data_IF_963723779852
#
_entry.id   IF_963723779852
#
_cell.length_a   1.000
_cell.length_b   1.000
_cell.length_c   1.000
_cell.angle_alpha   90.00
_cell.angle_beta   90.00
_cell.angle_gamma   90.00
#
_symmetry.space_group_name_H-M   'P 1'
#
loop_
_entity.id
_entity.type
_entity.pdbx_description
1 polymer ?
#
# COMPACT_ATOMS: atom_id res chain seq x y z
N UNK A 1 23.34 57.64 -2.55
CA UNK A 1 22.63 56.76 -2.07
C UNK A 1 21.78 56.03 -2.54
N UNK A 2 20.80 56.20 -3.87
CA UNK A 2 19.39 55.26 -4.47
C UNK A 2 20.46 54.12 -5.34
N UNK A 3 21.83 54.43 -6.15
CA UNK A 3 22.05 53.38 -6.45
C UNK A 3 21.56 51.57 -5.90
N UNK A 4 22.25 51.53 -4.77
CA UNK A 4 21.99 50.10 -4.28
C UNK A 4 20.80 49.67 -3.67
N UNK A 5 19.17 50.54 -4.05
CA UNK A 5 18.27 49.76 -4.18
C UNK A 5 17.55 49.58 -4.89
N UNK A 6 18.30 49.75 -6.02
CA UNK A 6 17.61 49.97 -7.38
C UNK A 6 18.35 48.31 -7.82
N UNK A 7 19.51 47.93 -7.58
CA UNK A 7 20.25 46.66 -7.72
C UNK A 7 19.43 45.95 -6.83
N UNK A 8 19.18 45.81 -6.02
CA UNK A 8 18.82 45.09 -4.96
C UNK A 8 17.07 44.82 -5.47
N UNK A 9 16.62 45.60 -5.79
CA UNK A 9 15.52 45.49 -6.34
C UNK A 9 15.65 44.75 -7.70
N UNK A 10 16.14 45.06 -8.38
CA UNK A 10 16.31 44.05 -9.78
C UNK A 10 17.01 42.74 -9.58
N UNK A 11 17.51 42.56 -8.33
CA UNK A 11 18.08 41.40 -7.95
C UNK A 11 16.99 40.60 -7.03
N UNK A 12 15.64 41.41 -6.50
CA UNK A 12 14.68 40.38 -5.96
C UNK A 12 13.69 40.07 -6.56
N UNK A 13 13.28 41.06 -7.65
CA UNK A 13 12.49 40.50 -9.09
C UNK A 13 12.97 39.53 -9.80
N UNK A 14 14.50 39.67 -9.76
CA UNK A 14 14.61 38.24 -10.69
C UNK A 14 14.43 36.98 -10.00
N UNK A 15 15.06 37.12 -8.58
CA UNK A 15 14.79 35.84 -7.83
C UNK A 15 13.25 35.57 -7.74
N UNK A 16 12.14 36.44 -7.49
CA UNK A 16 10.85 36.01 -8.03
C UNK A 16 10.30 35.15 -9.12
N UNK A 17 11.11 35.65 -10.40
CA UNK A 17 10.50 35.61 -11.65
C UNK A 17 11.39 34.04 -11.65
N UNK A 18 12.31 33.85 -11.24
CA UNK A 18 13.09 32.44 -11.05
C UNK A 18 12.48 31.50 -10.42
N UNK A 19 11.83 31.89 -9.21
CA UNK A 19 10.92 30.97 -8.14
C UNK A 19 9.60 31.01 -8.86
N UNK A 20 8.96 31.75 -9.41
CA UNK A 20 7.67 31.47 -9.91
C UNK A 20 7.96 30.82 -11.51
N UNK A 21 8.90 30.67 -12.09
CA UNK A 21 8.97 30.00 -13.22
C UNK A 21 9.59 28.58 -12.65
N UNK A 22 10.22 28.12 -11.83
CA UNK A 22 10.28 27.30 -10.86
C UNK A 22 9.23 26.27 -10.66
N UNK A 23 8.20 26.95 -9.89
CA UNK A 23 7.32 26.51 -9.77
C UNK A 23 6.18 26.46 -10.76
N UNK A 24 5.93 26.86 -11.63
CA UNK A 24 5.19 26.80 -12.78
C UNK A 24 5.56 25.56 -13.64
N UNK A 25 7.07 25.51 -13.51
CA UNK A 25 7.48 24.30 -14.19
C UNK A 25 7.45 22.60 -13.03
N UNK A 26 7.02 22.43 -11.83
CA UNK A 26 6.49 21.71 -10.99
C UNK A 26 5.29 21.31 -11.43
N UNK A 27 5.22 20.42 -12.68
CA UNK A 27 3.65 20.31 -13.36
C UNK A 27 2.59 18.81 -11.91
N UNK A 28 2.05 18.46 -12.55
CA UNK A 28 0.87 17.99 -11.94
C UNK A 28 2.01 16.93 -10.61
N UNK A 29 2.91 16.12 -11.18
CA UNK A 29 3.49 15.06 -10.94
C UNK A 29 4.21 15.58 -9.36
N UNK A 30 4.18 16.68 -9.17
CA UNK A 30 4.83 17.13 -7.98
C UNK A 30 3.60 17.22 -6.37
N UNK A 31 1.98 16.86 -6.91
CA UNK A 31 1.04 16.96 -6.03
C UNK A 31 0.63 15.35 -6.01
N UNK A 32 1.10 14.39 -6.69
CA UNK A 32 0.93 13.83 -6.68
C UNK A 32 2.11 12.01 -6.08
N UNK A 33 3.35 13.03 -6.15
CA UNK A 33 4.22 12.25 -5.45
C UNK A 33 3.96 12.47 -3.78
N UNK A 34 3.82 13.63 -3.90
CA UNK A 34 4.25 14.58 -2.18
C UNK A 34 3.00 14.08 -1.47
N UNK A 35 1.45 14.20 -2.31
CA UNK A 35 1.01 12.68 -1.52
C UNK A 35 0.59 11.25 -1.40
N UNK A 36 1.25 10.97 -2.28
CA UNK A 36 1.77 9.41 -1.84
C UNK A 36 2.72 9.41 -1.18
N UNK A 37 3.81 10.23 -0.75
CA UNK A 37 4.80 9.57 0.26
C UNK A 37 3.99 10.43 1.59
N UNK A 38 2.74 11.35 2.12
CA UNK A 38 2.74 11.10 2.79
C UNK A 38 1.35 10.13 2.97
N UNK A 39 0.77 9.48 2.22
CA UNK A 39 -0.20 8.30 2.30
C UNK A 39 0.85 6.77 2.51
N UNK A 40 1.67 7.39 2.00
CA UNK A 40 2.93 6.10 2.64
C UNK A 40 3.10 6.37 4.00
N UNK A 41 4.16 7.50 4.12
CA UNK A 41 4.15 7.60 5.48
C UNK A 41 3.22 7.38 6.61
N UNK A 42 2.13 7.95 6.55
CA UNK A 42 0.96 7.44 7.05
C UNK A 42 0.41 6.05 7.50
N UNK A 43 0.61 5.06 6.29
CA UNK A 43 0.45 3.85 6.17
C UNK A 43 1.72 2.89 7.01
N UNK A 44 2.57 3.65 7.30
CA UNK A 44 4.00 3.02 7.80
C UNK A 44 3.92 3.50 9.71
N UNK A 45 3.15 4.57 9.94
CA UNK A 45 3.26 5.13 11.01
C UNK A 45 2.03 5.27 11.53
N UNK A 46 0.94 4.84 11.37
CA UNK A 46 -0.35 4.84 12.01
C UNK A 46 -1.35 3.82 11.59
N UNK A 47 -1.74 3.77 9.88
CA UNK A 47 -2.05 2.61 9.62
C UNK A 47 -1.91 1.31 9.83
N UNK A 48 -0.53 0.80 10.02
CA UNK A 48 -0.05 -0.44 9.67
C UNK A 48 -0.17 -0.76 11.45
N UNK A 49 0.35 -0.10 11.80
CA UNK A 49 0.48 -0.19 13.61
C UNK A 49 -0.94 -0.52 13.47
N UNK A 50 -2.10 0.29 13.70
CA UNK A 50 -3.47 -0.05 14.23
C UNK A 50 -3.77 -1.49 13.40
N UNK A 51 -3.49 -1.63 12.14
CA UNK A 51 -3.72 -2.63 11.62
C UNK A 51 -3.48 -4.28 12.36
N UNK A 52 -2.01 -4.11 13.16
CA UNK A 52 -1.35 -5.31 14.06
C UNK A 52 -1.99 -5.12 15.03
N UNK A 53 -2.87 -4.43 15.37
CA UNK A 53 -4.04 -4.35 17.00
C UNK A 53 -4.91 -5.02 16.72
N UNK A 54 -5.45 -5.46 15.35
CA UNK A 54 -6.73 -6.41 14.98
C UNK A 54 -6.89 -7.68 15.65
N UNK A 55 -7.90 -7.58 16.56
CA UNK A 55 -8.10 -9.57 17.15
C UNK A 55 -8.70 -10.09 16.24
N UNK A 56 -9.12 -9.92 15.36
CA UNK A 56 -9.85 -10.48 13.86
C UNK A 56 -9.05 -10.53 12.48
N UNK A 57 -8.10 -11.75 12.15
CA UNK A 57 -7.32 -12.06 11.30
C UNK A 57 -8.29 -11.86 9.60
N UNK A 58 -9.77 -11.73 10.04
CA UNK A 58 -10.25 -11.45 8.83
C UNK A 58 -10.05 -10.00 8.29
N UNK A 59 -10.22 -9.19 9.40
CA UNK A 59 -10.44 -7.88 9.55
C UNK A 59 -9.27 -7.75 8.63
N UNK A 60 -8.16 -7.94 9.30
CA UNK A 60 -6.58 -7.47 9.12
C UNK A 60 -6.38 -7.46 7.23
N UNK A 61 -6.83 -8.86 7.00
CA UNK A 61 -6.61 -9.59 5.62
C UNK A 61 -7.44 -8.74 4.32
N UNK A 62 -8.67 -8.55 4.62
CA UNK A 62 -9.66 -7.81 4.23
C UNK A 62 -9.24 -6.38 3.25
N UNK A 63 -8.83 -5.67 4.57
CA UNK A 63 -8.40 -4.31 4.81
C UNK A 63 -6.84 -4.22 3.91
N UNK A 64 -5.71 -5.34 4.15
CA UNK A 64 -4.96 -5.32 3.34
C UNK A 64 -4.98 -5.51 1.64
N UNK A 65 -5.97 -6.34 1.29
CA UNK A 65 -6.47 -6.40 0.03
C UNK A 65 -6.90 -5.43 -0.43
N UNK A 66 -8.14 -4.75 0.29
CA UNK A 66 -8.55 -3.20 -0.44
C UNK A 66 -7.02 -2.25 0.08
N UNK A 67 -6.12 -1.43 0.21
CA UNK A 67 -5.48 -0.67 0.65
C UNK A 67 -4.36 -1.27 -0.09
N UNK A 68 -3.50 -1.93 -0.27
CA UNK A 68 -2.49 -2.47 -1.14
C UNK A 68 -2.47 -2.05 -2.49
N UNK A 69 -3.08 -1.89 -3.26
CA UNK A 69 -3.51 -1.78 -4.73
C UNK A 69 -3.22 -0.40 -4.38
N UNK A 70 -3.83 0.50 -3.50
CA UNK A 70 -4.03 2.02 -3.72
C UNK A 70 -2.35 2.45 -3.00
N UNK A 71 -1.85 2.00 -2.53
CA UNK A 71 -0.86 2.03 -1.85
C UNK A 71 0.57 2.28 -2.53
N UNK A 72 0.25 0.77 -3.28
CA UNK A 72 1.38 0.25 -4.24
C UNK A 72 1.32 1.29 -5.62
N UNK A 73 0.02 1.95 -6.20
CA UNK A 73 -0.08 2.55 -7.18
C UNK A 73 0.40 3.95 -7.21
N UNK A 74 1.58 4.43 -6.18
CA UNK A 74 1.96 5.28 -6.12
C UNK A 74 3.66 5.41 -6.52
N UNK A 75 3.74 4.41 -6.34
CA UNK A 75 5.14 3.91 -7.13
C UNK A 75 5.17 4.16 -8.38
N UNK A 76 4.09 4.41 -9.26
CA UNK A 76 4.15 4.83 -10.79
C UNK A 76 4.36 6.71 -10.77
N UNK A 77 4.21 7.34 -9.50
CA UNK A 77 4.41 8.97 -9.33
C UNK A 77 5.32 9.15 -8.55
N UNK A 78 6.56 8.38 -8.31
CA UNK A 78 7.61 8.72 -7.93
C UNK A 78 7.91 7.90 -6.30
N UNK A 79 6.69 7.85 -5.39
CA UNK A 79 6.84 7.17 -4.19
C UNK A 79 7.20 6.21 -4.15
N UNK A 80 7.72 5.92 -2.71
CA UNK A 80 8.48 4.29 -2.67
C UNK A 80 7.88 3.85 -1.41
N UNK A 81 6.66 3.07 -1.96
CA UNK A 81 5.79 2.07 -0.76
C UNK A 81 6.81 0.82 -0.77
N UNK A 82 7.46 0.41 -0.94
CA UNK A 82 8.22 -1.11 -1.05
C UNK A 82 8.42 -1.96 0.57
N UNK A 83 8.71 -1.07 1.50
CA UNK A 83 8.77 -1.10 2.64
C UNK A 83 7.35 -1.85 3.41
N UNK A 84 6.60 -0.62 3.05
CA UNK A 84 4.77 -0.86 3.19
C UNK A 84 4.74 -1.71 2.79
N UNK A 85 4.83 -1.85 1.07
CA UNK A 85 3.90 -2.86 0.55
C UNK A 85 4.49 -4.65 0.82
N UNK A 86 5.67 -4.57 1.45
CA UNK A 86 5.68 -5.83 2.13
C UNK A 86 4.91 -6.27 3.36
N UNK A 87 4.80 -5.59 4.28
CA UNK A 87 4.08 -5.87 5.31
C UNK A 87 2.50 -5.60 5.05
N UNK A 88 1.80 -5.12 4.05
CA UNK A 88 0.66 -4.96 3.40
C UNK A 88 0.19 -6.57 2.69
N UNK A 89 1.59 -6.72 1.72
CA UNK A 89 0.89 -7.93 1.58
C UNK A 89 1.17 -9.40 2.18
N UNK A 90 1.73 -8.86 3.09
CA UNK A 90 1.54 -9.98 3.83
C UNK A 90 0.75 -10.35 5.30
N UNK A 91 -0.18 -9.01 5.31
CA UNK A 91 -1.53 -9.17 5.79
C UNK A 91 -2.57 -9.67 4.90
N UNK A 92 -2.54 -9.13 3.15
CA UNK A 92 -3.41 -9.71 2.78
C UNK A 92 -3.61 -10.87 2.57
N UNK A 93 -2.12 -11.54 2.23
CA UNK A 93 -1.55 -13.12 2.30
C UNK A 93 -2.66 -13.97 3.00
N UNK A 94 -2.79 -13.44 4.37
CA UNK A 94 -3.54 -14.16 5.19
C UNK A 94 -5.01 -14.77 4.47
N UNK A 95 -5.46 -13.69 3.62
CA UNK A 95 -6.82 -13.95 3.19
C UNK A 95 -6.90 -15.46 2.40
N UNK A 96 -5.77 -16.02 1.80
CA UNK A 96 -5.49 -17.18 1.00
C UNK A 96 -5.06 -18.37 1.94
N UNK A 97 -4.80 -18.03 3.30
CA UNK A 97 -4.14 -18.91 4.01
C UNK A 97 -5.30 -19.27 5.11
N UNK A 98 -7.15 -18.31 5.23
CA UNK A 98 -7.43 -18.12 5.95
C UNK A 98 -8.77 -19.67 5.06
N UNK A 99 -8.18 -19.23 3.91
CA UNK A 99 -9.43 -20.26 2.41
C UNK A 99 -8.86 -21.67 2.73
N UNK A 100 -7.41 -21.77 2.53
CA UNK A 100 -6.33 -22.78 2.74
C UNK A 100 -7.18 -23.51 3.97
N UNK A 101 -7.14 -22.56 4.88
CA UNK A 101 -7.62 -23.94 6.20
C UNK A 101 -8.58 -24.09 6.53
N UNK A 102 -9.68 -23.70 5.97
CA UNK A 102 -11.35 -23.97 5.56
C UNK A 102 -11.27 -25.19 4.96
N UNK A 103 -10.83 -25.81 3.61
CA UNK A 103 -10.49 -26.34 2.73
C UNK A 103 -9.89 -27.76 3.61
N UNK A 104 -8.90 -27.20 4.41
CA UNK A 104 -8.53 -28.05 5.30
C UNK A 104 -9.10 -28.82 6.16
N UNK A 105 -10.00 -27.99 7.36
CA UNK A 105 -11.17 -28.40 7.95
C UNK A 105 -12.11 -29.17 7.43
N UNK A 106 -12.34 -29.38 5.97
CA UNK A 106 -13.64 -29.83 5.24
C UNK A 106 -12.88 -30.95 5.11
N UNK A 107 -11.31 -31.25 4.11
CA UNK A 107 -10.81 -32.71 3.99
C UNK A 107 -10.72 -33.21 5.45
N UNK A 108 -10.88 -32.77 6.48
CA UNK A 108 -10.39 -33.70 7.89
C UNK A 108 -11.79 -34.30 8.46
N UNK A 109 -13.08 -33.65 7.72
CA UNK A 109 -14.51 -33.68 7.83
C UNK A 109 -14.79 -35.29 6.89
N UNK A 110 -14.39 -34.48 5.84
CA UNK A 110 -14.74 -36.00 4.42
C UNK A 110 -14.27 -37.08 4.77
N UNK A 111 -12.57 -37.05 5.24
CA UNK A 111 -11.70 -38.39 5.26
C UNK A 111 -12.55 -38.89 6.82
N UNK A 112 -13.22 -38.32 7.65
CA UNK A 112 -13.81 -38.95 9.05
C UNK A 112 -15.15 -39.53 8.56
N UNK A 113 -15.17 -38.98 7.62
CA UNK A 113 -16.52 -39.85 7.18
C UNK A 113 -16.34 -41.02 5.92
N UNK A 114 -15.24 -41.03 5.50
CA UNK A 114 -15.03 -42.13 4.52
C UNK A 114 -15.63 -41.59 3.53
N UNK A 115 -16.07 -40.01 2.83
CA UNK A 115 -15.99 -39.54 1.59
C UNK A 115 -15.01 -39.31 0.61
N UNK A 116 -14.54 -39.99 0.22
CA UNK A 116 -13.11 -39.87 -0.68
C UNK A 116 -13.07 -38.60 -1.63
N UNK A 117 -14.57 -38.52 -2.38
CA UNK A 117 -14.44 -37.54 -3.85
C UNK A 117 -14.50 -36.17 -2.84
N UNK A 118 -15.20 -35.95 -1.63
CA UNK A 118 -15.17 -34.92 -1.36
C UNK A 118 -13.25 -34.29 -1.04
N UNK A 119 -12.94 -35.57 0.06
CA UNK A 119 -11.73 -35.52 0.22
C UNK A 119 -10.67 -34.86 -0.54
N UNK A 120 -11.02 -35.26 -1.64
CA UNK A 120 -9.96 -34.97 -2.96
C UNK A 120 -10.34 -33.64 -3.30
N UNK A 121 -11.57 -33.20 -3.40
CA UNK A 121 -11.69 -31.62 -4.25
C UNK A 121 -11.44 -31.19 -2.79
N UNK A 122 -11.27 -30.98 -1.32
CA UNK A 122 -11.37 -30.15 -0.31
C UNK A 122 -9.53 -30.01 -0.43
N UNK A 123 -8.70 -31.02 -0.65
CA UNK A 123 -7.77 -30.93 -0.63
C UNK A 123 -7.17 -30.34 -2.04
N UNK A 124 -7.50 -30.78 -3.15
CA UNK A 124 -7.02 -29.69 -4.37
C UNK A 124 -7.08 -28.38 -4.30
N UNK A 125 -8.67 -27.71 -3.77
CA UNK A 125 -8.68 -26.68 -2.99
C UNK A 125 -7.66 -25.93 -1.88
N UNK A 126 -7.17 -26.82 -1.16
CA UNK A 126 -6.63 -26.07 0.00
C UNK A 126 -5.28 -26.41 -0.46
N UNK A 127 -4.40 -26.48 -1.60
CA UNK A 127 -3.20 -26.94 -2.29
C UNK A 127 -3.28 -25.61 -3.22
N UNK A 128 -4.55 -24.78 -3.69
CA UNK A 128 -4.55 -23.97 -4.97
C UNK A 128 -4.45 -22.58 -3.96
N UNK A 129 -4.93 -22.05 -3.01
CA UNK A 129 -4.50 -21.15 -1.47
C UNK A 129 -2.92 -21.36 -1.00
N UNK A 130 -2.48 -22.43 -0.46
CA UNK A 130 -1.76 -22.55 0.32
C UNK A 130 -0.27 -22.80 -0.92
N UNK A 131 -0.27 -22.46 -2.26
CA UNK A 131 1.11 -22.77 -2.82
C UNK A 131 1.87 -21.44 -3.12
#
# INVERSE_FOLDING_TARGET
>A
MGSLTLTKMLRHSRLALVGGAILALQGCGVIYKTTGDVLISFGRSEMLPYMLTFDDVRMACVTGEAQTPLLMAFERVGSHPEKLGAMVFTTAATCAEQIAIDAELRYMRAVKDGNVNEAQDARIEQKRWSA
#
